data_IF_651186149573
#
_entry.id   IF_651186149573
#
_cell.length_a   1.000
_cell.length_b   1.000
_cell.length_c   1.000
_cell.angle_alpha   90.00
_cell.angle_beta   90.00
_cell.angle_gamma   90.00
#
_symmetry.space_group_name_H-M   'P 1'
#
loop_
_entity.id
_entity.type
_entity.pdbx_description
1 polymer ?
#
# COMPACT_ATOMS: atom_id res chain seq x y z
N UNK A 1 -5.72 -4.75 19.92
CA UNK A 1 -6.52 -4.56 19.17
C UNK A 1 -5.83 -3.49 18.39
N UNK A 2 -6.18 -2.88 17.31
CA UNK A 2 -6.03 -1.25 16.49
C UNK A 2 -6.89 -0.77 16.70
N UNK A 3 -6.72 0.62 17.74
CA UNK A 3 -7.47 1.25 17.53
C UNK A 3 -7.48 2.73 17.36
N UNK A 4 -6.52 3.05 16.89
CA UNK A 4 -5.74 4.62 16.43
C UNK A 4 -4.71 4.25 15.33
N UNK A 5 -4.56 5.59 14.61
CA UNK A 5 -3.30 5.74 13.48
C UNK A 5 -1.94 5.52 14.10
N UNK A 6 -1.74 5.19 15.69
CA UNK A 6 -0.25 5.39 15.94
C UNK A 6 -0.56 3.94 16.82
N UNK A 7 -0.79 3.14 16.75
CA UNK A 7 -1.00 2.11 17.52
C UNK A 7 -0.03 0.69 16.26
N UNK A 8 0.23 1.82 14.95
CA UNK A 8 1.38 0.80 13.91
C UNK A 8 1.65 1.58 13.17
N UNK A 9 3.07 1.00 12.18
CA UNK A 9 4.09 1.50 11.92
C UNK A 9 3.54 1.34 10.63
N UNK A 10 3.76 -0.20 9.94
CA UNK A 10 3.57 -0.63 8.70
C UNK A 10 1.92 -1.46 8.18
N UNK A 11 1.68 0.16 7.55
CA UNK A 11 0.44 -0.97 6.81
C UNK A 11 0.79 -1.74 5.24
N UNK A 12 0.02 -2.64 4.88
CA UNK A 12 0.04 -2.80 3.43
C UNK A 12 -1.37 -3.32 2.90
N UNK A 13 -1.45 -2.31 1.67
CA UNK A 13 -3.04 -2.07 0.88
C UNK A 13 -2.92 -3.29 0.10
N UNK A 14 -3.94 -4.04 0.01
CA UNK A 14 -4.43 -4.75 -0.76
C UNK A 14 -5.44 -4.16 -1.73
N UNK A 15 -5.24 -3.55 -3.29
CA UNK A 15 -5.94 -2.70 -3.99
C UNK A 15 -5.59 -1.57 -3.78
N UNK A 16 -4.04 -1.32 -3.71
CA UNK A 16 -3.26 -0.01 -3.36
C UNK A 16 -3.51 1.00 -4.64
N UNK A 17 -3.47 1.03 -5.57
CA UNK A 17 -4.14 1.52 -6.75
C UNK A 17 -5.19 2.17 -6.91
N UNK A 18 -6.06 1.50 -6.33
CA UNK A 18 -7.65 2.28 -6.34
C UNK A 18 -7.92 3.49 -5.95
N UNK A 19 -8.40 4.75 -6.32
CA UNK A 19 -8.32 5.99 -5.98
C UNK A 19 -8.55 6.34 -4.34
N UNK A 20 -10.02 6.18 -3.69
CA UNK A 20 -9.76 5.87 -2.51
C UNK A 20 -8.57 5.23 -1.66
N UNK A 21 -7.84 3.96 -1.73
CA UNK A 21 -7.01 3.37 -1.60
C UNK A 21 -5.79 4.02 -1.29
N UNK A 22 -5.42 4.54 -2.89
CA UNK A 22 -4.23 5.78 -2.87
C UNK A 22 -4.10 7.01 -1.96
N UNK A 23 -5.45 7.13 -1.86
CA UNK A 23 -5.57 8.38 -1.10
C UNK A 23 -4.91 8.63 0.13
N UNK A 24 -5.84 7.08 0.50
CA UNK A 24 -5.34 7.04 2.23
C UNK A 24 -3.98 6.42 2.32
N UNK A 25 -2.93 5.78 1.43
CA UNK A 25 -2.31 5.05 1.71
C UNK A 25 -1.00 6.46 1.01
N UNK A 26 -1.45 7.94 0.62
CA UNK A 26 -0.12 8.84 0.72
C UNK A 26 -0.76 9.66 1.68
N UNK A 27 -1.75 9.63 2.23
CA UNK A 27 -1.77 10.20 3.60
C UNK A 27 -0.93 9.46 4.52
N UNK A 28 -1.56 8.12 4.88
CA UNK A 28 -0.30 7.34 6.13
C UNK A 28 1.07 8.05 5.51
N UNK A 29 1.68 7.75 4.04
CA UNK A 29 2.65 7.53 4.52
C UNK A 29 3.37 9.27 4.49
N UNK A 30 2.72 10.11 4.20
CA UNK A 30 2.90 11.69 4.21
C UNK A 30 2.89 11.87 6.05
N UNK A 31 2.25 11.34 6.84
CA UNK A 31 2.07 11.08 8.42
C UNK A 31 3.50 10.07 8.96
N UNK A 32 4.52 9.93 8.28
CA UNK A 32 5.02 8.81 8.29
C UNK A 32 5.22 7.15 8.63
N UNK A 33 4.23 7.17 8.10
CA UNK A 33 4.18 5.77 7.96
C UNK A 33 5.17 4.25 7.16
N UNK A 34 5.33 3.72 7.27
CA UNK A 34 6.28 2.46 6.31
C UNK A 34 5.34 2.37 5.42
N UNK A 35 4.59 2.88 4.41
CA UNK A 35 3.27 2.61 3.68
C UNK A 35 3.66 1.24 2.68
N UNK A 36 3.35 0.17 2.39
CA UNK A 36 3.20 -0.62 1.05
C UNK A 36 2.14 -0.86 0.62
N UNK A 37 2.17 -1.64 -0.83
CA UNK A 37 0.66 -2.04 -1.00
C UNK A 37 0.85 -3.00 -2.35
N UNK A 38 -0.18 -3.51 -3.10
CA UNK A 38 -0.41 -4.46 -4.40
C UNK A 38 -2.02 -3.88 -4.83
N UNK A 39 -1.46 -4.57 -6.30
CA UNK A 39 -2.60 -4.43 -7.03
C UNK A 39 -2.94 -5.11 -8.32
N UNK A 40 -4.07 -5.67 -8.56
CA UNK A 40 -3.98 -6.96 -9.55
C UNK A 40 -3.37 -6.11 -10.88
N UNK A 41 -3.40 -4.65 -11.03
CA UNK A 41 -3.16 -3.98 -12.21
C UNK A 41 -1.36 -3.66 -12.31
N UNK A 42 -0.60 -4.03 -11.14
CA UNK A 42 0.78 -4.51 -11.11
C UNK A 42 1.34 -5.81 -11.49
N UNK A 43 1.95 -5.58 -13.10
CA UNK A 43 2.89 -6.62 -13.16
C UNK A 43 4.11 -6.70 -13.50
N UNK A 44 4.92 -7.58 -14.02
CA UNK A 44 6.52 -7.47 -13.98
C UNK A 44 6.88 -6.64 -15.11
N UNK A 45 7.94 -5.70 -15.26
CA UNK A 45 7.81 -5.13 -16.68
C UNK A 45 7.02 -4.61 -17.34
N UNK A 46 5.91 -4.32 -16.50
CA UNK A 46 4.75 -3.36 -17.28
C UNK A 46 4.29 -2.08 -17.12
N UNK A 47 4.67 -0.69 -17.47
CA UNK A 47 4.41 0.37 -16.86
C UNK A 47 3.16 0.39 -16.23
N UNK A 48 3.19 1.24 -15.17
CA UNK A 48 2.06 1.78 -14.47
C UNK A 48 1.88 3.20 -14.13
N UNK A 49 1.17 3.86 -14.43
CA UNK A 49 1.23 5.19 -14.23
C UNK A 49 0.48 5.25 -12.66
N UNK A 50 0.08 4.53 -11.91
CA UNK A 50 -0.75 4.98 -10.65
C UNK A 50 0.39 4.33 -9.73
N UNK A 51 1.04 3.21 -10.23
CA UNK A 51 2.30 2.25 -9.49
C UNK A 51 3.43 3.40 -9.58
N UNK A 52 4.05 4.03 -10.49
CA UNK A 52 5.13 5.20 -10.42
C UNK A 52 4.35 6.19 -9.93
N UNK A 53 3.35 6.80 -9.57
CA UNK A 53 3.03 7.89 -8.71
C UNK A 53 3.60 7.35 -7.02
N UNK A 54 2.81 6.10 -6.83
CA UNK A 54 2.83 5.58 -5.82
C UNK A 54 4.34 5.76 -4.85
N UNK A 55 5.18 4.75 -5.72
CA UNK A 55 6.56 4.74 -5.95
C UNK A 55 7.28 5.97 -5.46
N UNK A 56 6.76 7.55 -6.54
CA UNK A 56 7.19 8.54 -5.94
C UNK A 56 7.33 9.18 -5.15
N UNK A 57 6.10 8.77 -4.21
CA UNK A 57 5.53 9.30 -2.54
C UNK A 57 6.37 8.30 -1.94
N UNK A 58 6.95 6.98 -2.36
CA UNK A 58 7.88 6.26 -1.68
C UNK A 58 6.93 5.24 -0.91
N UNK A 59 5.85 4.73 -1.22
CA UNK A 59 5.28 3.67 -1.50
C UNK A 59 5.65 2.71 -2.07
N UNK A 60 5.77 1.60 -1.67
CA UNK A 60 6.34 0.39 -1.58
C UNK A 60 5.10 -0.50 -2.53
N UNK A 61 5.00 -0.77 -4.23
CA UNK A 61 4.10 -1.60 -5.16
C UNK A 61 4.60 -2.77 -5.31
N UNK A 62 3.34 -3.55 -4.86
CA UNK A 62 3.95 -5.26 -5.33
C UNK A 62 2.79 -5.72 -5.95
N UNK A 63 3.37 -6.67 -6.65
CA UNK A 63 2.37 -7.72 -7.85
C UNK A 63 1.53 -8.70 -6.53
N UNK A 64 0.54 -8.52 -6.83
CA UNK A 64 -0.56 -8.99 -6.24
C UNK A 64 -0.68 -10.42 -5.55
N UNK A 65 0.48 -11.14 -5.48
CA UNK A 65 1.07 -12.49 -5.23
C UNK A 65 1.35 -12.77 -3.71
N UNK A 66 1.14 -12.11 -2.71
CA UNK A 66 1.41 -12.12 -1.23
C UNK A 66 2.95 -11.58 -0.97
N UNK A 67 3.74 -11.71 -1.61
CA UNK A 67 5.17 -11.53 -1.15
C UNK A 67 5.53 -9.65 -0.79
N UNK A 68 4.72 -8.91 -0.61
CA UNK A 68 4.86 -7.96 -0.19
C UNK A 68 4.45 -7.66 1.62
N UNK A 69 3.57 -8.72 1.74
CA UNK A 69 3.50 -9.10 2.85
C UNK A 69 4.13 -9.64 4.02
N UNK A 70 4.96 -9.18 5.38
CA UNK A 70 6.20 -9.92 5.79
C UNK A 70 5.59 -9.63 7.15
N UNK A 71 6.34 -10.56 8.34
CA UNK A 71 6.68 -10.39 9.69
C UNK A 71 6.77 -8.82 10.40
N UNK A 72 6.92 -7.55 9.43
CA UNK A 72 7.04 -6.65 9.83
C UNK A 72 5.66 -5.65 9.53
N UNK A 73 4.78 -6.33 9.09
CA UNK A 73 3.33 -5.63 8.66
C UNK A 73 2.51 -5.79 9.91
N UNK A 74 1.80 -4.71 10.25
CA UNK A 74 1.28 -4.48 11.24
C UNK A 74 -0.46 -4.46 11.20
N UNK A 75 -1.09 -3.83 9.84
CA UNK A 75 -2.07 -3.90 9.63
C UNK A 75 -1.86 -4.11 8.00
N UNK A 76 -3.09 -5.07 7.67
CA UNK A 76 -3.91 -5.27 6.40
C UNK A 76 -4.96 -4.13 5.98
N UNK A 77 -4.78 -3.67 5.28
CA UNK A 77 -5.98 -2.80 4.79
C UNK A 77 -6.42 -3.29 3.23
N UNK A 78 -8.05 -3.64 3.36
CA UNK A 78 -8.19 -4.60 2.08
C UNK A 78 -9.31 -3.70 1.39
N UNK A 79 -9.34 -3.46 -0.09
CA UNK A 79 -10.33 -2.96 -0.37
C UNK A 79 -11.91 -3.97 -0.73
N UNK A 80 -12.64 -3.90 -1.44
CA UNK A 80 -14.25 -4.55 -1.45
C UNK A 80 -13.84 -4.88 -3.08
N UNK A 81 -13.15 -4.30 -3.79
CA UNK A 81 -13.31 -4.59 -4.89
C UNK A 81 -12.39 -5.97 -5.87
#
# INVERSE_FOLDING_TARGET
>A
MISTIHDFKSPFFIGVAGSGMSAIAQYLKGVGKNVSGSDRFFKEGEYNETKTKLETEGIACFVQDGKGITETTDLVVVSTA
#
